data_IF_591576438549
#
_entry.id   IF_591576438549
#
_cell.length_a   1.000
_cell.length_b   1.000
_cell.length_c   1.000
_cell.angle_alpha   90.00
_cell.angle_beta   90.00
_cell.angle_gamma   90.00
#
_symmetry.space_group_name_H-M   'P 1'
#
loop_
_entity.id
_entity.type
_entity.pdbx_description
1 polymer ?
#
# COMPACT_ATOMS: atom_id res chain seq x y z
N UNK A 1 -42.32 45.93 20.01
CA UNK A 1 -41.28 44.72 19.43
C UNK A 1 -40.62 44.86 19.36
N UNK A 2 -39.79 43.86 20.42
CA UNK A 2 -38.07 43.61 20.15
C UNK A 2 -37.74 42.57 19.28
N UNK A 3 -37.05 43.12 18.05
CA UNK A 3 -36.21 41.83 17.35
C UNK A 3 -35.44 41.15 17.51
N UNK A 4 -35.76 39.86 18.54
CA UNK A 4 -34.93 39.10 18.89
C UNK A 4 -34.26 38.11 17.73
N UNK A 5 -33.80 38.87 16.60
CA UNK A 5 -32.91 38.23 15.74
C UNK A 5 -31.46 38.09 15.39
N UNK A 6 -30.88 38.62 16.86
CA UNK A 6 -29.36 38.63 16.68
C UNK A 6 -28.81 37.31 16.95
N UNK A 7 -28.62 36.60 15.88
CA UNK A 7 -27.89 35.38 15.82
C UNK A 7 -26.51 35.66 16.19
N UNK A 8 -26.40 35.29 17.12
CA UNK A 8 -24.82 34.85 17.63
C UNK A 8 -24.25 34.83 16.81
N UNK A 9 -23.24 35.11 16.27
CA UNK A 9 -22.46 34.21 14.94
C UNK A 9 -21.66 32.90 15.67
N UNK A 10 -21.75 31.88 15.20
CA UNK A 10 -21.51 30.77 15.99
C UNK A 10 -20.17 30.60 16.26
N UNK A 11 -19.58 30.77 17.83
CA UNK A 11 -18.44 31.06 18.19
C UNK A 11 -17.29 29.96 17.48
N UNK A 12 -17.70 28.88 17.24
CA UNK A 12 -17.13 28.04 16.68
C UNK A 12 -16.52 28.37 14.90
N UNK A 13 -16.96 28.95 14.89
CA UNK A 13 -16.65 29.48 13.47
C UNK A 13 -15.43 30.45 13.29
N UNK A 14 -15.21 31.23 14.67
CA UNK A 14 -14.11 32.28 14.48
C UNK A 14 -13.41 31.67 14.75
N UNK A 15 -13.08 30.17 15.43
CA UNK A 15 -11.55 29.63 15.74
C UNK A 15 -10.68 29.30 14.45
N UNK A 16 -9.95 29.91 14.58
CA UNK A 16 -8.56 29.81 13.23
C UNK A 16 -7.93 28.11 13.28
N UNK A 17 -7.93 28.52 11.56
CA UNK A 17 -7.78 27.01 10.94
C UNK A 17 -6.79 26.22 11.57
N UNK A 18 -5.55 26.48 12.15
CA UNK A 18 -4.67 25.77 13.48
C UNK A 18 -5.43 25.07 14.32
N UNK A 19 -6.42 26.06 15.05
CA UNK A 19 -7.04 25.49 15.88
C UNK A 19 -7.92 24.42 15.58
N UNK A 20 -8.74 24.55 14.32
CA UNK A 20 -9.95 23.95 14.05
C UNK A 20 -8.93 22.39 13.63
N UNK A 21 -8.06 22.04 12.80
CA UNK A 21 -6.99 21.23 13.15
C UNK A 21 -6.23 20.57 13.82
N UNK A 22 -6.07 20.76 14.68
CA UNK A 22 -5.84 20.50 15.74
C UNK A 22 -7.03 19.62 16.60
N UNK A 23 -8.45 20.01 16.87
CA UNK A 23 -9.50 19.41 17.03
C UNK A 23 -9.51 18.17 16.17
N UNK A 24 -9.34 18.62 14.70
CA UNK A 24 -9.48 17.44 13.81
C UNK A 24 -8.68 16.41 13.78
N UNK A 25 -7.74 16.67 14.17
CA UNK A 25 -6.38 15.49 14.70
C UNK A 25 -6.81 14.37 15.56
N UNK A 26 -7.10 14.91 17.35
CA UNK A 26 -7.78 14.44 18.18
C UNK A 26 -9.62 13.72 17.89
N UNK A 27 -9.69 13.87 16.82
CA UNK A 27 -11.55 13.33 16.37
C UNK A 27 -11.09 11.90 15.25
N UNK A 28 -10.91 10.98 16.22
CA UNK A 28 -10.41 9.65 15.48
C UNK A 28 -11.71 8.93 14.53
N UNK A 29 -13.01 8.64 15.56
CA UNK A 29 -14.03 8.61 14.80
C UNK A 29 -14.51 8.54 13.65
N UNK A 30 -14.86 7.78 12.73
CA UNK A 30 -15.70 8.28 11.53
C UNK A 30 -16.72 8.62 11.43
N UNK A 31 -18.01 8.69 12.48
CA UNK A 31 -19.04 9.42 12.74
C UNK A 31 -19.01 10.83 13.18
N UNK A 32 -17.89 11.18 13.82
CA UNK A 32 -17.59 12.39 14.48
C UNK A 32 -17.45 13.36 13.00
N UNK A 33 -16.09 12.70 12.45
CA UNK A 33 -15.87 13.88 11.70
C UNK A 33 -16.70 13.75 10.39
N UNK A 34 -17.22 12.79 9.91
CA UNK A 34 -18.19 13.37 9.03
C UNK A 34 -19.37 13.99 9.73
N UNK A 35 -19.68 14.22 11.48
CA UNK A 35 -20.88 15.39 11.73
C UNK A 35 -20.08 16.81 11.47
N UNK A 36 -18.50 17.04 12.04
CA UNK A 36 -17.62 18.03 11.85
C UNK A 36 -17.50 18.54 10.23
N UNK A 37 -17.72 17.75 9.32
CA UNK A 37 -18.06 17.96 8.05
C UNK A 37 -19.50 18.68 7.52
N UNK A 38 -20.32 18.37 8.38
CA UNK A 38 -22.23 19.24 8.31
C UNK A 38 -22.28 20.53 9.14
N UNK A 39 -20.87 21.02 10.13
CA UNK A 39 -21.52 21.94 10.64
C UNK A 39 -21.07 23.06 9.51
N UNK A 40 -20.11 23.60 9.41
CA UNK A 40 -19.88 24.47 7.99
C UNK A 40 -19.05 24.23 6.98
N UNK A 41 -18.69 24.66 6.09
CA UNK A 41 -17.79 24.68 4.85
C UNK A 41 -16.14 24.78 5.71
N UNK A 42 -16.01 26.04 6.20
CA UNK A 42 -15.00 25.68 6.83
C UNK A 42 -14.57 24.52 7.86
N UNK A 43 -14.99 24.48 8.52
CA UNK A 43 -14.63 22.66 8.86
C UNK A 43 -14.82 21.67 7.99
N UNK A 44 -15.51 21.58 7.20
CA UNK A 44 -15.49 20.69 6.05
C UNK A 44 -14.32 21.05 5.44
N UNK A 45 -14.02 22.04 5.04
CA UNK A 45 -12.10 21.87 4.40
C UNK A 45 -11.06 21.73 5.36
N UNK A 46 -11.21 21.51 6.51
CA UNK A 46 -9.70 21.07 7.49
C UNK A 46 -10.18 19.88 7.66
N UNK A 47 -11.36 19.09 7.78
CA UNK A 47 -11.84 17.79 7.98
C UNK A 47 -11.68 17.02 6.60
N UNK A 48 -12.20 17.28 5.34
CA UNK A 48 -12.30 16.62 4.64
C UNK A 48 -10.31 15.52 4.36
N UNK A 49 -9.96 16.24 3.99
CA UNK A 49 -8.01 15.53 4.16
C UNK A 49 -8.19 14.39 5.39
N UNK A 50 -8.54 14.83 6.44
CA UNK A 50 -8.60 13.48 7.32
C UNK A 50 -9.73 12.17 6.94
N UNK A 51 -10.81 12.84 6.55
CA UNK A 51 -11.58 11.87 6.02
C UNK A 51 -11.43 10.98 5.28
N UNK A 52 -10.91 11.28 3.94
CA UNK A 52 -10.52 10.65 2.96
C UNK A 52 -9.00 9.92 2.85
N UNK A 53 -8.23 10.91 4.03
CA UNK A 53 -6.49 10.29 3.42
C UNK A 53 -6.74 9.30 3.28
N UNK A 54 -7.83 8.33 3.86
CA UNK A 54 -7.22 6.84 3.46
C UNK A 54 -8.54 6.01 2.65
N UNK A 55 -8.84 5.68 1.32
CA UNK A 55 -9.94 5.34 0.71
C UNK A 55 -10.03 3.50 0.57
N UNK A 56 -10.95 2.95 2.09
CA UNK A 56 -10.91 1.40 1.14
C UNK A 56 -12.51 0.80 0.96
N UNK A 57 -12.01 0.72 -0.31
CA UNK A 57 -12.59 -0.23 -1.21
C UNK A 57 -13.12 -1.60 -2.01
N UNK A 58 -13.94 -1.92 -2.24
CA UNK A 58 -13.97 -3.09 -3.01
C UNK A 58 -14.22 -3.08 -4.60
N UNK A 59 -14.42 -1.55 -4.71
CA UNK A 59 -14.64 -1.48 -6.62
C UNK A 59 -16.19 -1.77 -6.85
N UNK A 60 -16.97 -2.26 -5.88
CA UNK A 60 -18.49 -2.55 -6.26
C UNK A 60 -19.11 -1.35 -6.33
N UNK A 61 -19.76 -1.37 -7.27
CA UNK A 61 -20.76 -0.38 -7.17
C UNK A 61 -22.24 -0.56 -6.40
N UNK A 62 -22.23 -0.18 -5.24
CA UNK A 62 -23.30 0.00 -4.42
C UNK A 62 -23.29 1.19 -3.84
N UNK A 63 -24.84 1.28 -4.74
CA UNK A 63 -26.14 2.38 -4.20
C UNK A 63 -25.05 3.65 -4.80
N UNK A 64 -25.18 4.97 -3.58
CA UNK A 64 -24.55 6.07 -4.06
C UNK A 64 -23.15 6.09 -4.20
N UNK A 65 -22.32 4.83 -4.08
CA UNK A 65 -20.62 4.52 -3.99
C UNK A 65 -20.37 4.27 -5.27
N UNK A 66 -20.77 5.38 -6.40
CA UNK A 66 -20.07 4.51 -7.74
C UNK A 66 -18.30 5.50 -8.10
N UNK A 67 -17.97 4.48 -8.31
CA UNK A 67 -16.16 4.54 -8.82
C UNK A 67 -16.46 6.15 -9.16
N UNK A 68 -17.39 5.97 -10.41
CA UNK A 68 -17.93 6.90 -12.04
C UNK A 68 -17.74 8.14 -11.04
N UNK A 69 -19.00 8.39 -9.80
CA UNK A 69 -18.90 9.40 -9.29
C UNK A 69 -17.65 9.86 -8.11
N UNK A 70 -17.19 9.00 -7.84
CA UNK A 70 -15.66 9.61 -7.39
C UNK A 70 -14.37 9.98 -8.14
N UNK A 71 -14.85 9.34 -9.39
CA UNK A 71 -14.05 9.94 -10.23
C UNK A 71 -14.30 11.17 -11.52
N UNK A 72 -15.48 11.67 -10.61
CA UNK A 72 -15.77 13.04 -11.41
C UNK A 72 -15.05 14.48 -10.92
N UNK A 73 -14.64 14.81 -12.09
CA UNK A 73 -14.07 16.15 -11.98
C UNK A 73 -14.40 16.77 -10.96
N UNK A 74 -15.48 17.03 -10.33
CA UNK A 74 -16.31 17.91 -9.48
C UNK A 74 -16.39 17.11 -8.08
N UNK A 75 -16.01 15.88 -8.18
CA UNK A 75 -15.59 14.87 -6.66
C UNK A 75 -14.63 15.54 -6.06
N UNK A 76 -14.84 16.30 -4.61
CA UNK A 76 -13.90 16.98 -3.85
C UNK A 76 -13.01 15.85 -3.00
N UNK A 77 -13.50 14.61 -3.08
CA UNK A 77 -12.62 13.07 -2.69
C UNK A 77 -11.22 12.52 -3.13
N UNK A 78 -11.42 12.66 -4.26
CA UNK A 78 -9.57 11.89 -4.86
C UNK A 78 -8.65 13.11 -4.78
N UNK A 79 -9.09 14.45 -4.48
CA UNK A 79 -7.95 15.05 -4.57
C UNK A 79 -6.99 15.15 -2.77
N UNK A 80 -8.00 14.42 -1.92
CA UNK A 80 -7.72 13.79 -0.53
C UNK A 80 -6.95 13.03 -0.46
N UNK A 81 -6.97 11.54 -1.22
CA UNK A 81 -6.51 10.28 -0.78
C UNK A 81 -5.32 10.08 -1.82
N UNK A 82 -4.44 9.97 -0.55
CA UNK A 82 -2.94 9.74 -0.63
C UNK A 82 -2.90 7.94 0.01
N UNK A 83 -3.86 7.10 0.84
CA UNK A 83 -3.77 5.56 0.55
C UNK A 83 -4.96 5.15 0.36
N UNK A 84 -4.59 4.01 -0.64
CA UNK A 84 -6.00 2.95 -1.03
C UNK A 84 -5.73 2.04 -0.49
N UNK A 85 -6.58 1.20 0.09
CA UNK A 85 -7.21 -0.15 0.42
C UNK A 85 -7.96 -0.82 0.32
N UNK A 86 -7.46 -1.95 -1.03
CA UNK A 86 -8.29 -2.49 -2.09
C UNK A 86 -8.49 -3.86 -1.60
N UNK A 87 -10.01 -4.13 -1.05
CA UNK A 87 -10.72 -4.79 -0.44
C UNK A 87 -10.46 -6.09 -1.74
N UNK A 88 -10.89 -7.55 -1.40
CA UNK A 88 -11.56 -8.42 -2.22
C UNK A 88 -12.28 -7.85 -3.64
N UNK A 89 -11.72 -8.06 -4.64
CA UNK A 89 -12.69 -7.63 -6.15
C UNK A 89 -13.46 -8.93 -5.97
N UNK A 90 -14.71 -8.28 -6.27
CA UNK A 90 -15.83 -9.51 -6.79
C UNK A 90 -15.59 -10.10 -7.87
N UNK A 91 -15.29 -11.60 -8.33
CA UNK A 91 -15.18 -11.50 -9.51
C UNK A 91 -16.33 -11.55 -10.55
N UNK A 92 -17.19 -11.36 -10.25
CA UNK A 92 -18.59 -11.16 -10.87
C UNK A 92 -18.79 -9.88 -12.22
N UNK A 93 -18.07 -8.81 -11.55
CA UNK A 93 -18.03 -7.92 -12.43
C UNK A 93 -17.17 -7.68 -13.76
N UNK A 94 -17.67 -8.04 -15.07
CA UNK A 94 -16.72 -7.64 -16.43
C UNK A 94 -15.99 -6.31 -16.37
N UNK A 95 -16.25 -5.40 -15.54
CA UNK A 95 -15.45 -4.26 -15.78
C UNK A 95 -14.73 -3.59 -14.83
N UNK A 96 -13.15 -4.26 -14.70
CA UNK A 96 -12.31 -3.51 -13.49
C UNK A 96 -12.17 -1.52 -13.57
N UNK A 97 -12.52 -1.32 -12.49
CA UNK A 97 -12.60 0.18 -12.22
C UNK A 97 -11.33 0.45 -11.81
N UNK A 98 -10.64 -0.13 -11.60
CA UNK A 98 -9.29 0.67 -10.34
C UNK A 98 -9.14 0.85 -11.69
N UNK A 99 -8.28 1.28 -12.80
CA UNK A 99 -7.51 1.99 -13.42
C UNK A 99 -8.14 3.05 -13.70
N UNK A 100 -9.84 3.45 -13.63
CA UNK A 100 -10.39 4.77 -13.56
C UNK A 100 -10.15 5.09 -12.64
N UNK A 101 -10.35 4.74 -11.09
CA UNK A 101 -10.17 5.07 -9.79
C UNK A 101 -8.08 5.53 -9.67
N UNK A 102 -7.49 4.94 -9.83
CA UNK A 102 -6.20 5.08 -10.16
C UNK A 102 -5.69 7.19 -10.85
N UNK A 103 -6.52 6.81 -12.34
CA UNK A 103 -6.38 7.98 -13.15
C UNK A 103 -7.43 9.35 -12.33
N UNK A 104 -8.16 8.95 -11.61
CA UNK A 104 -9.08 9.91 -11.13
C UNK A 104 -7.85 10.88 -9.54
N UNK A 105 -6.84 10.53 -8.90
CA UNK A 105 -6.37 10.47 -8.32
C UNK A 105 -4.85 11.70 -8.95
N UNK A 106 -4.89 12.65 -8.27
CA UNK A 106 -3.81 13.67 -8.56
C UNK A 106 -2.40 12.81 -9.00
N UNK A 107 -1.72 12.96 -9.67
CA UNK A 107 -0.06 12.59 -9.89
C UNK A 107 0.40 12.62 -8.96
N UNK A 108 1.22 11.51 -8.64
CA UNK A 108 2.18 11.58 -7.20
C UNK A 108 1.63 11.66 -6.16
N UNK A 109 0.32 12.11 -5.54
CA UNK A 109 -0.35 11.98 -4.31
C UNK A 109 -0.54 10.88 -3.77
N UNK A 110 -0.91 9.82 -4.58
CA UNK A 110 -0.95 8.57 -3.63
C UNK A 110 0.49 8.21 -3.22
N UNK A 111 0.70 7.76 -1.84
CA UNK A 111 1.82 7.33 -0.86
C UNK A 111 1.76 5.67 -0.69
N UNK A 112 0.58 4.85 -0.18
CA UNK A 112 0.46 4.04 0.37
C UNK A 112 -0.63 2.90 -0.67
N UNK A 113 -0.45 1.91 -1.18
CA UNK A 113 -1.42 1.18 -1.81
C UNK A 113 -1.39 -0.10 -1.23
N UNK A 114 -2.68 -0.80 -0.95
CA UNK A 114 -2.70 -2.15 -0.50
C UNK A 114 -3.80 -3.01 -1.04
N UNK A 115 -3.56 -3.97 -1.36
CA UNK A 115 -4.24 -5.09 -2.15
C UNK A 115 -4.62 -6.62 -1.43
N UNK A 116 -5.41 -6.76 -1.47
CA UNK A 116 -5.50 -8.47 -1.10
C UNK A 116 -5.91 -8.95 -2.26
N UNK A 117 -6.13 -8.93 -3.46
CA UNK A 117 -6.25 -8.96 -4.71
C UNK A 117 -5.35 -9.07 -5.51
N UNK A 118 -5.07 -10.15 -6.01
CA UNK A 118 -3.88 -9.93 -7.44
C UNK A 118 -4.08 -9.06 -8.85
N UNK A 119 -3.15 -7.94 -8.89
CA UNK A 119 -3.72 -7.27 -9.80
C UNK A 119 -3.13 -7.62 -11.13
N UNK A 120 -3.49 -7.10 -12.23
CA UNK A 120 -3.16 -6.76 -13.92
C UNK A 120 -1.37 -5.96 -13.73
N UNK A 121 -0.58 -6.78 -14.57
CA UNK A 121 0.80 -5.92 -15.03
C UNK A 121 0.10 -4.84 -15.61
N UNK A 122 -0.98 -4.50 -16.10
CA UNK A 122 -1.09 -3.30 -16.51
C UNK A 122 -1.72 -2.07 -15.76
N UNK A 123 -2.21 -2.78 -14.63
CA UNK A 123 -2.82 -1.93 -13.94
C UNK A 123 -1.75 -1.33 -12.49
N UNK A 124 -0.46 -2.48 -12.63
CA UNK A 124 0.77 -1.97 -11.61
C UNK A 124 1.41 -1.03 -12.14
N UNK A 125 1.78 -1.31 -13.64
CA UNK A 125 2.79 -0.09 -14.49
C UNK A 125 1.50 1.06 -14.45
N UNK A 126 0.33 0.84 -14.53
CA UNK A 126 -0.34 2.43 -14.11
C UNK A 126 -0.16 3.22 -12.83
N UNK A 127 -0.06 2.31 -11.96
CA UNK A 127 -0.30 2.36 -10.55
C UNK A 127 1.18 3.06 -10.32
N UNK A 128 2.20 3.27 -10.96
CA UNK A 128 3.64 3.29 -11.12
C UNK A 128 3.98 4.49 -11.75
N UNK A 129 3.44 4.31 -12.94
CA UNK A 129 3.51 5.43 -13.57
C UNK A 129 2.81 6.62 -13.03
N UNK A 130 1.07 6.41 -13.02
CA UNK A 130 0.80 7.63 -12.36
C UNK A 130 1.07 8.39 -11.09
N UNK A 131 1.81 7.61 -9.67
CA UNK A 131 2.20 7.78 -8.77
C UNK A 131 3.40 7.36 -8.51
N UNK A 132 4.64 7.89 -8.83
CA UNK A 132 6.01 7.75 -8.46
C UNK A 132 6.60 8.11 -7.17
N UNK A 133 5.71 8.70 -6.52
CA UNK A 133 5.86 8.67 -5.09
C UNK A 133 5.58 7.78 -3.83
N UNK A 134 5.02 6.89 -4.74
CA UNK A 134 4.54 5.19 -3.73
C UNK A 134 5.78 5.02 -3.06
N UNK A 135 5.17 4.92 -1.86
CA UNK A 135 6.21 4.77 -0.43
C UNK A 135 6.18 3.38 -0.18
N UNK A 136 4.51 2.49 -0.11
CA UNK A 136 4.45 1.42 0.82
C UNK A 136 3.41 0.92 -0.25
N UNK A 137 3.76 -0.23 -1.01
CA UNK A 137 3.07 -1.16 -1.70
C UNK A 137 3.01 -2.54 -1.61
N UNK A 138 1.61 -2.88 -0.65
CA UNK A 138 1.15 -4.02 -0.53
C UNK A 138 0.06 -4.81 -1.41
N UNK A 139 0.78 -6.03 -2.05
CA UNK A 139 -0.21 -6.50 -2.70
C UNK A 139 0.32 -8.03 -2.37
N UNK A 140 -0.53 -9.31 -3.16
CA UNK A 140 -0.17 -10.38 -3.28
C UNK A 140 0.73 -10.63 -4.92
N UNK A 141 1.93 -10.02 -4.74
CA UNK A 141 2.72 -10.01 -5.92
C UNK A 141 3.03 -11.06 -6.18
N UNK A 142 2.87 -11.73 -7.24
CA UNK A 142 2.60 -12.46 -8.30
C UNK A 142 3.75 -12.22 -9.38
N UNK A 143 3.69 -12.79 -10.54
CA UNK A 143 4.45 -12.70 -11.80
C UNK A 143 3.87 -11.63 -12.10
N UNK A 144 3.30 -11.16 -11.98
CA UNK A 144 2.56 -9.56 -12.67
C UNK A 144 3.50 -8.62 -12.29
N UNK A 145 4.12 -8.45 -11.14
CA UNK A 145 4.95 -7.44 -10.35
C UNK A 145 6.71 -7.66 -11.08
N UNK A 146 6.85 -8.72 -10.53
CA UNK A 146 7.92 -9.02 -11.72
C UNK A 146 8.17 -8.89 -12.75
N UNK A 147 7.24 -9.17 -14.07
CA UNK A 147 7.07 -8.91 -15.22
C UNK A 147 7.38 -7.06 -15.02
N UNK A 148 6.43 -6.34 -14.50
CA UNK A 148 6.79 -4.81 -14.10
C UNK A 148 7.97 -4.50 -13.96
N UNK A 149 8.92 -5.43 -13.17
CA UNK A 149 10.08 -4.46 -12.15
C UNK A 149 11.26 -5.04 -13.34
N UNK A 150 11.13 -6.32 -14.45
CA UNK A 150 11.83 -5.92 -15.49
C UNK A 150 11.61 -5.26 -16.72
N UNK A 151 10.20 -4.73 -16.44
CA UNK A 151 10.32 -3.83 -17.76
C UNK A 151 11.34 -2.82 -17.67
N UNK A 152 11.66 -1.98 -18.76
CA UNK A 152 12.47 -1.13 -19.07
C UNK A 152 12.43 -0.18 -18.50
N UNK A 153 11.05 0.24 -18.79
CA UNK A 153 10.05 1.90 -18.89
C UNK A 153 9.78 2.40 -17.39
N UNK A 154 9.68 1.09 -16.63
CA UNK A 154 9.59 1.24 -14.96
C UNK A 154 10.99 1.49 -13.92
N UNK A 155 12.02 1.73 -14.96
CA UNK A 155 13.13 2.17 -14.41
C UNK A 155 13.22 3.37 -13.87
N UNK A 156 13.77 3.58 -12.22
CA UNK A 156 13.29 4.84 -11.57
C UNK A 156 12.33 4.42 -10.86
N UNK A 157 10.86 4.36 -11.08
CA UNK A 157 9.83 4.35 -10.16
C UNK A 157 9.32 3.94 -9.45
N UNK A 158 10.48 2.74 -9.25
CA UNK A 158 10.57 2.14 -7.42
C UNK A 158 11.28 2.79 -6.36
N UNK A 159 12.13 4.05 -6.77
CA UNK A 159 12.80 4.56 -5.70
C UNK A 159 12.43 5.08 -4.40
N UNK A 160 10.65 5.87 -4.62
CA UNK A 160 10.29 6.17 -3.34
C UNK A 160 10.10 4.90 -2.26
N UNK A 161 9.59 3.40 -3.36
CA UNK A 161 9.36 2.30 -2.00
C UNK A 161 10.16 2.29 -0.97
N UNK A 162 9.53 2.08 0.64
CA UNK A 162 10.00 1.55 1.16
C UNK A 162 9.83 0.48 2.35
N UNK A 163 8.82 0.08 1.65
CA UNK A 163 7.98 -1.61 1.90
C UNK A 163 7.37 -1.47 1.01
N UNK A 164 7.61 -3.03 0.73
CA UNK A 164 6.65 -4.13 -0.48
C UNK A 164 6.94 -5.73 0.12
N UNK A 165 5.91 -6.08 0.22
CA UNK A 165 5.47 -7.77 0.35
C UNK A 165 5.40 -8.53 -1.10
N UNK A 166 6.29 -8.98 -1.19
CA UNK A 166 6.43 -9.93 -2.30
C UNK A 166 6.19 -11.71 -2.54
N UNK A 167 5.59 -12.03 -3.33
CA UNK A 167 5.33 -13.47 -3.05
C UNK A 167 6.91 -13.96 -3.81
N UNK A 168 7.83 -15.37 -3.25
CA UNK A 168 9.36 -15.90 -3.80
C UNK A 168 8.65 -16.87 -4.74
N UNK A 169 7.60 -17.27 -4.94
CA UNK A 169 7.15 -17.74 -5.91
C UNK A 169 6.99 -17.63 -7.50
N UNK A 170 7.42 -16.26 -7.43
CA UNK A 170 7.50 -15.39 -8.86
C UNK A 170 8.91 -15.03 -9.16
N UNK A 171 9.54 -14.59 -8.51
CA UNK A 171 10.61 -14.10 -8.83
C UNK A 171 11.80 -14.73 -9.35
N UNK A 172 12.68 -13.95 -10.22
CA UNK A 172 14.29 -14.87 -10.76
C UNK A 172 14.71 -13.77 -9.94
N UNK A 173 15.93 -14.72 -9.71
CA UNK A 173 17.26 -14.28 -8.63
C UNK A 173 17.55 -12.67 -9.42
N UNK A 174 17.28 -12.90 -10.61
CA UNK A 174 17.59 -11.71 -11.53
C UNK A 174 17.05 -10.52 -11.10
N UNK A 175 15.57 -10.86 -10.94
CA UNK A 175 14.01 -9.73 -10.90
C UNK A 175 14.54 -9.30 -9.26
N UNK A 176 14.85 -9.89 -8.38
CA UNK A 176 15.07 -9.60 -7.08
C UNK A 176 16.40 -8.94 -7.12
N UNK A 177 17.26 -8.89 -7.63
CA UNK A 177 18.71 -8.13 -8.15
C UNK A 177 18.01 -7.08 -8.09
N UNK A 178 17.50 -6.52 -9.24
CA UNK A 178 17.00 -5.32 -9.86
C UNK A 178 15.77 -4.42 -9.00
N UNK A 179 15.08 -5.46 -8.11
CA UNK A 179 14.39 -5.10 -7.53
C UNK A 179 15.02 -4.30 -6.41
N UNK A 180 15.88 -4.64 -6.05
CA UNK A 180 16.94 -4.31 -5.02
C UNK A 180 17.83 -3.07 -5.69
N UNK A 181 18.24 -2.87 -6.86
CA UNK A 181 18.69 -2.07 -7.05
C UNK A 181 17.76 -0.33 -7.56
N UNK A 182 16.74 -0.38 -7.78
CA UNK A 182 15.92 0.42 -8.66
C UNK A 182 14.57 1.03 -7.43
N UNK A 183 15.27 -0.02 -6.03
CA UNK A 183 14.43 0.52 -4.61
C UNK A 183 15.81 0.71 -3.63
N UNK A 184 16.44 1.89 -3.61
CA UNK A 184 17.31 2.17 -2.69
C UNK A 184 16.91 2.54 -1.43
N UNK A 185 15.79 3.12 -1.15
CA UNK A 185 14.61 3.34 0.20
C UNK A 185 14.27 2.08 0.89
N UNK A 186 14.43 0.77 0.18
CA UNK A 186 13.57 -0.47 1.26
C UNK A 186 14.30 -0.39 2.42
N UNK A 187 13.31 -0.76 3.20
CA UNK A 187 13.58 -0.74 4.67
C UNK A 187 13.12 -2.05 5.34
N UNK A 188 11.66 -2.85 4.21
CA UNK A 188 10.98 -3.81 4.48
C UNK A 188 10.40 -4.74 3.15
N UNK A 189 11.48 -5.69 3.57
CA UNK A 189 11.07 -6.85 2.26
C UNK A 189 10.11 -7.90 3.16
N UNK A 190 8.85 -8.13 2.84
CA UNK A 190 8.07 -8.93 3.25
C UNK A 190 8.39 -10.34 2.15
N UNK A 191 9.12 -11.31 2.58
CA UNK A 191 8.72 -12.45 0.97
C UNK A 191 7.86 -13.46 1.78
N UNK A 192 6.71 -13.42 1.06
CA UNK A 192 5.48 -14.60 1.24
C UNK A 192 6.36 -16.02 0.58
N UNK A 193 6.01 -17.14 1.17
CA UNK A 193 5.90 -18.54 0.39
C UNK A 193 4.94 -18.91 -0.05
N UNK A 194 4.00 -19.47 -0.89
CA UNK A 194 3.12 -20.17 -1.21
C UNK A 194 3.61 -21.49 -0.48
N UNK A 195 2.55 -22.86 0.02
CA UNK A 195 2.33 -23.33 0.25
C UNK A 195 3.83 -24.56 -0.47
N UNK A 196 3.36 -24.26 -1.82
CA UNK A 196 4.12 -25.10 -2.95
C UNK A 196 5.92 -24.17 -3.00
N UNK A 197 5.37 -23.14 -2.38
CA UNK A 197 6.95 -22.28 -3.14
C UNK A 197 8.31 -22.62 -1.92
N UNK A 198 8.02 -22.69 -0.75
CA UNK A 198 8.21 -23.07 0.54
C UNK A 198 9.94 -23.78 -0.36
N UNK A 199 10.10 -25.12 -1.25
CA UNK A 199 11.01 -26.18 -1.19
C UNK A 199 11.75 -25.48 -2.28
N UNK A 200 11.09 -24.30 -3.11
CA UNK A 200 12.07 -23.28 -4.38
C UNK A 200 12.73 -22.93 -3.70
N UNK A 201 12.65 -21.66 -3.01
CA UNK A 201 13.77 -21.24 -1.98
C UNK A 201 14.55 -22.05 -1.31
N UNK A 202 14.46 -22.97 -0.82
CA UNK A 202 15.55 -23.91 0.30
C UNK A 202 16.48 -24.02 -1.04
N UNK A 203 16.18 -24.57 -2.26
CA UNK A 203 16.95 -24.67 -3.45
C UNK A 203 17.88 -24.13 -4.38
N UNK A 204 17.10 -22.77 -4.09
CA UNK A 204 17.28 -21.56 -4.68
C UNK A 204 18.79 -20.82 -3.32
N UNK A 205 18.69 -20.74 -2.78
CA UNK A 205 19.36 -20.38 -1.49
C UNK A 205 20.77 -21.00 -1.22
N UNK A 206 20.76 -22.79 -1.63
CA UNK A 206 21.30 -23.81 -1.54
C UNK A 206 22.41 -23.55 -2.70
N UNK A 207 21.46 -22.81 -3.84
CA UNK A 207 22.29 -23.23 -5.18
C UNK A 207 23.37 -21.80 -5.30
N UNK A 208 23.04 -20.68 -4.18
CA UNK A 208 23.59 -19.50 -4.27
C UNK A 208 24.81 -19.33 -3.66
N UNK A 209 24.91 -20.55 -2.23
CA UNK A 209 25.87 -20.43 -1.58
C UNK A 209 27.15 -21.48 -1.91
N UNK A 210 26.80 -22.60 -2.88
CA UNK A 210 27.70 -23.28 -3.71
C UNK A 210 29.02 -22.82 -3.93
N UNK A 211 29.49 -21.53 -3.87
CA UNK A 211 30.74 -20.94 -3.93
C UNK A 211 31.46 -20.61 -2.40
N UNK A 212 31.10 -21.11 -1.83
CA UNK A 212 31.62 -20.75 -0.38
C UNK A 212 31.94 -22.24 -0.28
N UNK A 213 33.49 -22.49 -0.81
CA UNK A 213 33.83 -23.35 0.11
C UNK A 213 34.76 -23.44 1.32
N UNK A 214 33.81 -24.03 2.03
CA UNK A 214 34.44 -24.25 3.71
C UNK A 214 33.77 -25.46 4.16
N UNK A 215 35.31 -26.33 4.26
CA UNK A 215 35.38 -27.88 5.12
C UNK A 215 33.72 -27.99 6.27
N UNK A 216 33.16 -29.45 6.18
CA UNK A 216 32.60 -30.23 7.25
C UNK A 216 33.43 -30.16 8.55
N UNK A 217 32.76 -29.50 9.52
CA UNK A 217 32.95 -30.20 11.05
C UNK A 217 31.45 -29.96 11.66
N UNK A 218 31.24 -31.22 12.10
CA UNK A 218 29.63 -31.05 13.38
C UNK A 218 29.93 -30.56 14.11
N UNK A 219 28.51 -29.53 14.37
CA UNK A 219 28.13 -28.85 15.17
C UNK A 219 28.43 -27.45 15.52
N UNK A 220 28.21 -26.83 15.35
CA UNK A 220 27.94 -25.29 15.79
C UNK A 220 27.82 -23.89 14.86
N UNK A 221 27.31 -22.78 15.42
CA UNK A 221 26.71 -21.94 14.80
C UNK A 221 27.60 -21.69 13.71
N UNK A 222 26.69 -21.54 12.57
CA UNK A 222 27.61 -20.56 11.27
C UNK A 222 27.20 -18.62 11.31
N UNK A 223 28.00 -18.37 11.81
CA UNK A 223 27.86 -17.39 11.92
C UNK A 223 28.76 -16.44 10.37
N UNK A 224 27.96 -15.84 9.67
CA UNK A 224 28.68 -15.63 8.42
C UNK A 224 29.08 -13.85 9.00
N UNK A 225 30.17 -13.76 9.00
CA UNK A 225 31.13 -12.26 9.60
C UNK A 225 31.74 -11.40 8.35
N UNK A 226 30.32 -11.46 7.62
CA UNK A 226 30.46 -10.06 6.78
C UNK A 226 29.08 -9.63 6.00
N UNK A 227 28.19 -9.59 7.00
CA UNK A 227 26.69 -9.22 6.90
C UNK A 227 26.75 -7.74 8.30
N UNK A 228 27.45 -6.71 7.65
CA UNK A 228 27.79 -5.77 8.20
C UNK A 228 26.82 -4.49 7.56
N UNK A 229 26.12 -4.96 6.70
CA UNK A 229 24.96 -3.50 6.04
C UNK A 229 24.10 -3.74 5.47
N UNK A 230 23.33 -4.81 5.54
CA UNK A 230 21.87 -5.57 5.23
C UNK A 230 21.21 -6.03 6.53
N UNK A 231 19.77 -5.39 7.07
CA UNK A 231 19.67 -5.65 7.53
C UNK A 231 18.53 -6.62 7.20
N UNK A 232 18.37 -7.52 6.25
CA UNK A 232 17.84 -8.74 6.25
C UNK A 232 17.75 -9.81 7.62
N UNK A 233 16.53 -8.89 8.38
CA UNK A 233 15.97 -9.91 9.43
C UNK A 233 15.23 -11.02 8.47
N UNK A 234 15.81 -12.00 8.09
CA UNK A 234 14.59 -13.28 7.69
C UNK A 234 13.87 -13.57 8.82
N UNK A 235 12.20 -13.25 8.44
CA UNK A 235 11.70 -13.63 9.73
C UNK A 235 11.76 -15.29 9.43
N UNK A 236 12.67 -15.89 10.47
CA UNK A 236 11.96 -16.67 11.00
C UNK A 236 10.70 -17.08 11.46
N UNK A 237 9.57 -17.39 10.64
CA UNK A 237 8.44 -17.90 11.30
C UNK A 237 7.24 -18.93 10.51
N UNK A 238 7.77 -20.82 10.92
CA UNK A 238 6.85 -21.59 11.20
C UNK A 238 6.45 -22.27 10.00
N UNK A 239 7.44 -23.21 9.91
CA UNK A 239 6.98 -25.12 10.14
C UNK A 239 6.73 -25.33 11.20
N UNK A 240 5.32 -25.03 11.26
CA UNK A 240 4.54 -25.85 12.29
C UNK A 240 2.97 -26.53 11.57
N UNK A 241 3.49 -27.92 11.46
CA UNK A 241 2.41 -27.97 10.42
C UNK A 241 3.05 -29.44 9.95
N UNK A 242 3.61 -30.53 10.59
CA UNK A 242 2.86 -32.10 10.23
C UNK A 242 2.67 -32.92 11.71
N UNK A 243 1.13 -33.22 11.53
CA UNK A 243 1.00 -34.27 12.13
C UNK A 243 1.35 -36.05 12.54
N UNK A 244 1.36 -36.14 14.17
CA UNK A 244 1.41 -37.50 14.25
C UNK A 244 2.49 -39.08 14.00
N UNK A 245 2.64 -39.92 14.92
CA UNK A 245 2.04 -40.21 15.41
C UNK A 245 2.24 -40.86 16.86
N UNK A 246 1.63 -41.44 17.70
CA UNK A 246 1.48 -42.29 19.29
C UNK A 246 1.40 -41.87 20.58
#
# INVERSE_FOLDING_TARGET
>A
MVNINEHMPDQLDRLPNELKSEVAHYVTQLSERKALVLVNKAWAEIILPHLWNTLTTDLLQTGQRNVRGLAHANSNITKHVSRIHLLTRSCDTKVDHLPTLLAAIPRGQLRTFKSISTLQTSTINLLLLLHSNLEELELPLGQAFANAVQSEWTTGCFSNITSATVFVNTFSCEGLQKLWTECPKFTQLSLGATKNGAAILEDAFLSTHNECVGTTGNTGDATCSKAKHLGLRLAYLWLGGIALPV
#
